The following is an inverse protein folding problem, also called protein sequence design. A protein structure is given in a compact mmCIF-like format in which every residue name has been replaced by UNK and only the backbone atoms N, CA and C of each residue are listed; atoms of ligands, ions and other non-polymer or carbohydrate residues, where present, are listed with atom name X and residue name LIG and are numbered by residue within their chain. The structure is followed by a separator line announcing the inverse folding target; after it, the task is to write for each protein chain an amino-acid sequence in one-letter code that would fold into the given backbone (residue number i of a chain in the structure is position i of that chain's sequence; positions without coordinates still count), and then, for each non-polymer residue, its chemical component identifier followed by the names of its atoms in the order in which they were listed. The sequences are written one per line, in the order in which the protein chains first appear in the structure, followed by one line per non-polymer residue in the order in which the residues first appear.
data_IF_164973160066
#
_entry.id   IF_164973160066
#
_cell.length_a   1.000
_cell.length_b   1.000
_cell.length_c   1.000
_cell.angle_alpha   90.00
_cell.angle_beta   90.00
_cell.angle_gamma   90.00
#
_symmetry.space_group_name_H-M   'P 1'
#
loop_
_entity.id
_entity.type
_entity.pdbx_description
1 polymer ?
#
# COMPACT_ATOMS: atom_id res chain seq x y z
N UNK A 1 6.13 -15.16 -6.97
CA UNK A 1 5.83 -13.98 -7.83
C UNK A 1 7.54 -13.73 -8.60
N UNK A 2 8.09 -13.46 -9.48
CA UNK A 2 8.56 -13.07 -9.84
C UNK A 2 8.82 -11.92 -11.38
N UNK A 3 9.81 -11.47 -11.12
CA UNK A 3 10.16 -10.34 -12.27
C UNK A 3 11.08 -10.63 -13.28
N UNK A 4 10.81 -11.86 -14.42
CA UNK A 4 12.00 -12.32 -15.08
C UNK A 4 12.42 -11.57 -16.20
N UNK A 5 12.02 -9.95 -16.69
CA UNK A 5 12.25 -9.04 -17.24
C UNK A 5 11.48 -7.83 -17.32
N UNK A 6 12.22 -6.91 -17.60
CA UNK A 6 11.53 -5.45 -17.46
C UNK A 6 9.86 -5.70 -18.22
N UNK A 7 8.68 -5.30 -17.54
CA UNK A 7 7.84 -4.73 -17.95
C UNK A 7 7.15 -6.40 -17.86
N UNK A 8 7.40 -7.54 -17.11
CA UNK A 8 6.82 -8.74 -17.17
C UNK A 8 6.74 -9.24 -15.89
N UNK A 9 5.29 -9.51 -15.73
CA UNK A 9 5.54 -10.20 -14.30
C UNK A 9 4.97 -11.88 -14.28
N UNK A 10 5.93 -12.59 -13.27
CA UNK A 10 5.25 -14.18 -13.44
C UNK A 10 4.72 -14.61 -12.40
N UNK A 11 3.47 -15.34 -12.02
CA UNK A 11 3.20 -15.96 -11.30
C UNK A 11 2.84 -17.51 -11.36
N UNK A 12 3.86 -17.86 -10.34
CA UNK A 12 3.93 -19.63 -10.30
C UNK A 12 3.15 -19.96 -8.89
N UNK A 13 1.64 -20.38 -9.19
CA UNK A 13 1.14 -21.04 -8.21
C UNK A 13 1.60 -22.04 -7.49
N UNK A 14 1.49 -22.52 -6.57
CA UNK A 14 1.55 -24.01 -5.96
C UNK A 14 0.95 -25.18 -6.50
N UNK A 15 -0.03 -24.72 -6.83
CA UNK A 15 -1.37 -26.21 -7.56
C UNK A 15 -1.21 -25.15 -8.80
N UNK A 16 -1.38 -26.20 -9.92
CA UNK A 16 -1.59 -26.08 -11.22
C UNK A 16 -3.51 -25.47 -11.42
N UNK A 17 -4.30 -25.86 -10.29
CA UNK A 17 -5.62 -25.61 -10.14
C UNK A 17 -6.07 -24.47 -9.88
N UNK A 18 -4.85 -23.80 -8.79
CA UNK A 18 -5.24 -22.09 -8.59
C UNK A 18 -5.20 -21.50 -10.03
N UNK A 19 -4.13 -21.53 -10.98
CA UNK A 19 -4.12 -21.06 -12.28
C UNK A 19 -5.56 -20.15 -13.00
N UNK A 20 -6.58 -20.62 -12.99
CA UNK A 20 -7.51 -20.34 -13.30
C UNK A 20 -8.61 -19.46 -12.34
N UNK A 21 -8.14 -19.26 -11.06
CA UNK A 21 -8.69 -18.56 -9.96
C UNK A 21 -7.94 -17.12 -10.29
N UNK A 22 -6.62 -17.39 -10.52
CA UNK A 22 -5.39 -15.90 -9.92
C UNK A 22 -5.98 -15.58 -11.41
N UNK A 23 -5.87 -16.05 -12.67
CA UNK A 23 -6.50 -15.35 -14.27
C UNK A 23 -7.71 -14.51 -13.82
N UNK A 24 -8.47 -15.31 -13.35
CA UNK A 24 -10.09 -14.82 -13.00
C UNK A 24 -9.82 -13.43 -12.21
N UNK A 25 -9.18 -14.11 -11.23
CA UNK A 25 -8.98 -12.63 -10.28
C UNK A 25 -8.43 -11.17 -11.03
N UNK A 26 -7.38 -11.41 -11.67
CA UNK A 26 -6.42 -10.54 -12.65
C UNK A 26 -7.54 -9.95 -13.24
N UNK A 27 -8.14 -10.65 -14.06
CA UNK A 27 -9.46 -9.95 -15.57
C UNK A 27 -10.42 -9.24 -14.52
N UNK A 28 -10.18 -9.37 -13.62
CA UNK A 28 -11.65 -8.76 -12.73
C UNK A 28 -11.01 -7.28 -11.60
N UNK A 29 -9.82 -7.37 -11.61
CA UNK A 29 -8.86 -6.30 -11.08
C UNK A 29 -8.82 -4.93 -12.47
N UNK A 30 -8.24 -4.38 -11.62
CA UNK A 30 -8.17 -3.02 -12.65
C UNK A 30 -6.91 -2.17 -13.15
N UNK A 31 -6.46 -3.77 -13.12
CA UNK A 31 -4.96 -3.60 -13.72
C UNK A 31 -4.64 -3.49 -15.41
N UNK A 32 -5.50 -3.63 -15.95
CA UNK A 32 -5.79 -3.56 -17.30
C UNK A 32 -5.18 -4.38 -18.47
N UNK A 33 -4.62 -5.66 -17.61
CA UNK A 33 -3.44 -6.73 -18.11
C UNK A 33 -4.16 -7.79 -18.57
N UNK A 34 -4.46 -8.86 -19.72
CA UNK A 34 -4.55 -9.71 -19.86
C UNK A 34 -3.44 -10.78 -19.87
N UNK A 35 -4.09 -12.06 -18.40
CA UNK A 35 -2.90 -12.88 -18.03
C UNK A 35 -2.72 -13.86 -18.98
N UNK A 36 -1.25 -14.52 -19.35
CA UNK A 36 -1.35 -15.32 -20.22
C UNK A 36 -0.81 -16.49 -19.29
N UNK A 37 -1.10 -17.87 -19.52
CA UNK A 37 -0.70 -19.00 -18.90
C UNK A 37 -0.16 -20.02 -20.15
N UNK A 38 0.95 -20.76 -19.26
CA UNK A 38 0.99 -21.92 -20.00
C UNK A 38 1.15 -23.49 -19.23
N UNK A 39 0.06 -23.18 -18.46
CA UNK A 39 -0.41 -24.38 -17.36
C UNK A 39 0.62 -24.82 -16.31
N UNK A 40 1.46 -23.58 -16.32
CA UNK A 40 2.35 -23.83 -14.73
C UNK A 40 2.23 -22.73 -14.36
N UNK A 41 2.32 -21.55 -15.21
CA UNK A 41 2.71 -19.99 -14.90
C UNK A 41 2.13 -19.00 -15.25
N UNK A 42 1.81 -17.99 -14.74
CA UNK A 42 1.00 -17.05 -15.81
C UNK A 42 1.88 -15.68 -15.67
N UNK A 43 1.59 -15.11 -16.72
CA UNK A 43 2.71 -14.26 -17.23
C UNK A 43 1.80 -12.88 -17.47
N UNK A 44 1.96 -11.66 -16.72
CA UNK A 44 1.35 -10.74 -17.24
C UNK A 44 2.83 -9.24 -17.71
N UNK A 45 2.34 -9.00 -19.26
CA UNK A 45 3.06 -8.75 -19.99
C UNK A 45 2.67 -6.98 -19.79
N UNK A 46 3.03 -6.35 -19.33
CA UNK A 46 2.79 -4.60 -19.17
C UNK A 46 3.42 -3.79 -20.45
N UNK A 47 2.60 -3.43 -21.25
CA UNK A 47 3.04 -1.95 -22.49
C UNK A 47 3.95 -1.10 -21.50
N UNK A 48 4.25 -0.59 -22.46
CA UNK A 48 4.92 0.99 -22.24
C UNK A 48 4.10 2.14 -21.69
N UNK A 49 4.51 2.53 -20.88
CA UNK A 49 3.47 3.73 -20.02
C UNK A 49 3.25 4.69 -21.13
N UNK A 50 2.09 5.27 -21.72
CA UNK A 50 1.61 6.21 -22.18
C UNK A 50 2.06 7.52 -21.22
N UNK A 51 2.09 8.96 -21.70
CA UNK A 51 1.98 10.10 -20.67
C UNK A 51 0.59 10.40 -19.66
N UNK A 52 -0.43 10.31 -20.93
CA UNK A 52 -1.59 9.92 -19.71
C UNK A 52 -1.83 8.99 -18.88
N UNK A 53 -0.96 7.95 -19.06
CA UNK A 53 -1.17 6.45 -18.24
C UNK A 53 -0.55 6.91 -17.04
N UNK A 54 1.15 7.33 -17.34
CA UNK A 54 1.62 7.84 -16.12
C UNK A 54 0.97 8.89 -14.93
N UNK A 55 0.40 9.98 -15.64
CA UNK A 55 -0.50 10.57 -15.10
C UNK A 55 -1.02 10.00 -14.32
N UNK A 56 -2.07 9.03 -14.84
CA UNK A 56 -3.50 8.32 -13.81
C UNK A 56 -2.65 7.84 -12.81
N UNK A 57 -1.43 7.24 -13.08
CA UNK A 57 -0.76 6.72 -12.04
C UNK A 57 -0.49 7.26 -11.09
N UNK A 58 -0.01 8.47 -11.44
CA UNK A 58 0.73 9.57 -10.20
C UNK A 58 -0.58 10.02 -8.99
N UNK A 59 -2.20 10.21 -9.88
CA UNK A 59 -3.00 10.56 -9.24
C UNK A 59 -3.58 9.30 -8.49
N UNK A 60 -3.19 8.04 -8.59
CA UNK A 60 -3.92 6.90 -7.96
C UNK A 60 -2.92 6.61 -6.89
N UNK A 61 -1.66 6.88 -6.85
CA UNK A 61 -0.58 6.82 -5.81
C UNK A 61 -0.76 7.73 -4.89
N UNK A 62 -0.55 8.98 -5.50
CA UNK A 62 -1.65 10.23 -4.39
C UNK A 62 -2.84 9.99 -3.69
N UNK A 63 -3.45 9.26 -4.37
CA UNK A 63 -5.01 8.81 -3.76
C UNK A 63 -4.63 7.42 -2.69
N UNK A 64 -3.72 6.53 -2.91
CA UNK A 64 -3.24 5.69 -1.75
C UNK A 64 -2.56 6.38 -0.92
N UNK A 65 -2.00 6.87 -1.03
CA UNK A 65 -1.00 7.65 -0.04
C UNK A 65 -1.65 8.77 0.90
N UNK A 66 -2.98 8.98 0.47
CA UNK A 66 -3.94 9.81 1.24
C UNK A 66 -4.59 8.64 2.39
N UNK A 67 -4.75 7.77 1.54
CA UNK A 67 -5.74 6.55 2.18
C UNK A 67 -4.82 6.18 3.45
N UNK A 68 -3.62 5.72 2.97
CA UNK A 68 -2.92 5.28 3.91
C UNK A 68 -2.43 6.47 5.27
N UNK A 69 -2.17 7.88 5.01
CA UNK A 69 -2.00 8.41 6.06
C UNK A 69 -3.56 8.43 7.15
N UNK A 70 -4.32 8.73 6.68
CA UNK A 70 -5.85 8.13 7.21
C UNK A 70 -5.35 7.19 8.08
N UNK A 71 -5.80 5.85 7.16
CA UNK A 71 -5.65 4.68 8.42
C UNK A 71 -4.22 5.05 9.53
N UNK A 72 -3.16 5.53 9.35
CA UNK A 72 -2.01 5.65 10.34
C UNK A 72 -2.64 7.05 11.68
N UNK A 73 -3.56 7.53 11.24
CA UNK A 73 -4.30 8.39 11.91
C UNK A 73 -5.34 7.87 12.96
N UNK A 74 -5.85 7.32 12.41
CA UNK A 74 -7.11 6.66 12.74
C UNK A 74 -6.50 5.40 14.16
N UNK A 75 -5.59 4.65 13.11
CA UNK A 75 -4.51 4.06 14.54
C UNK A 75 -4.41 4.96 15.75
N UNK A 76 -3.55 6.22 15.28
CA UNK A 76 -3.32 7.26 16.67
C UNK A 76 -4.55 7.37 17.13
N UNK A 77 -5.51 7.84 16.77
CA UNK A 77 -6.69 8.30 17.80
C UNK A 77 -7.22 6.81 18.60
N UNK A 78 -7.35 5.81 17.98
CA UNK A 78 -7.70 4.17 18.20
C UNK A 78 -6.43 4.40 19.68
N UNK A 79 -5.16 4.57 19.34
CA UNK A 79 -4.34 4.29 20.59
C UNK A 79 -4.80 5.15 22.01
N UNK A 80 -4.90 6.69 21.37
CA UNK A 80 -5.08 7.84 22.22
C UNK A 80 -6.32 7.46 23.40
N UNK A 81 -7.51 6.65 22.66
CA UNK A 81 -8.52 6.50 23.10
C UNK A 81 -8.49 5.19 24.04
N UNK A 82 -7.90 4.09 23.72
CA UNK A 82 -7.27 3.40 24.79
C UNK A 82 -6.71 3.60 25.82
N UNK A 83 -5.92 4.85 26.04
CA UNK A 83 -4.37 5.68 26.70
C UNK A 83 -5.70 6.23 27.69
N UNK A 84 -6.35 6.83 27.24
CA UNK A 84 -7.74 7.79 27.97
C UNK A 84 -8.35 6.51 28.86
N UNK A 85 -8.74 5.90 28.48
CA UNK A 85 -9.54 4.47 28.98
C UNK A 85 -8.87 4.16 30.66
N UNK A 86 -7.74 3.92 29.95
CA UNK A 86 -6.42 3.06 31.34
C UNK A 86 -6.14 4.26 31.96
N UNK A 87 -5.94 5.63 32.15
CA UNK A 87 -5.95 6.98 32.81
C UNK A 87 -7.33 7.09 33.59
N UNK A 88 -8.39 7.20 33.07
CA UNK A 88 -9.77 6.90 33.93
C UNK A 88 -9.74 6.02 34.86
N UNK A 89 -9.31 4.06 34.14
CA UNK A 89 -9.29 3.50 35.33
C UNK A 89 -7.79 3.10 36.30
N UNK A 90 -7.19 4.30 36.48
CA UNK A 90 -6.17 4.06 37.64
C UNK A 90 -5.02 3.84 36.56
N UNK A 91 -5.01 2.79 35.60
CA UNK A 91 -3.55 2.30 35.47
C UNK A 91 -3.09 3.22 34.60
N UNK A 92 -3.02 4.44 34.36
CA UNK A 92 -2.19 5.65 33.67
C UNK A 92 -2.16 6.68 34.99
N UNK A 93 -1.35 7.45 35.38
CA UNK A 93 -1.13 9.29 35.79
C UNK A 93 -1.68 9.81 34.91
N UNK A 94 -1.96 11.07 34.73
CA UNK A 94 -2.04 12.13 33.46
C UNK A 94 -0.40 12.61 33.29
N UNK A 95 0.38 12.49 33.86
CA UNK A 95 1.34 12.80 33.33
C UNK A 95 2.09 11.43 32.19
N UNK A 96 1.65 10.15 32.79
CA UNK A 96 2.02 9.36 31.83
C UNK A 96 1.36 8.89 30.53
N UNK A 97 -0.45 9.52 30.81
CA UNK A 97 -1.40 9.56 29.58
C UNK A 97 -0.58 10.61 29.00
N UNK A 98 0.19 11.72 29.06
CA UNK A 98 0.83 12.65 27.71
C UNK A 98 1.43 12.48 27.69
N UNK A 99 2.59 11.83 28.35
CA UNK A 99 4.22 10.80 27.87
C UNK A 99 3.56 9.86 26.60
N UNK A 100 2.56 8.99 26.55
CA UNK A 100 2.14 7.91 25.72
C UNK A 100 1.37 8.97 24.67
N UNK A 101 0.84 10.31 24.68
CA UNK A 101 0.04 10.95 24.02
C UNK A 101 0.98 11.42 23.12
N UNK A 102 2.05 11.72 23.64
CA UNK A 102 3.29 12.39 22.60
C UNK A 102 4.11 11.13 22.16
N UNK A 103 4.45 9.89 22.72
CA UNK A 103 5.15 9.14 21.81
C UNK A 103 4.48 8.85 20.55
N UNK A 104 2.79 8.40 20.44
CA UNK A 104 2.24 8.16 19.56
C UNK A 104 2.17 9.31 18.82
N UNK A 105 1.81 10.52 19.34
CA UNK A 105 1.95 11.79 17.71
C UNK A 105 3.72 11.59 17.21
N UNK A 106 4.77 11.59 18.08
CA UNK A 106 5.65 11.43 16.87
C UNK A 106 6.06 10.11 15.93
N UNK A 107 5.55 9.03 16.52
CA UNK A 107 5.44 7.93 15.75
C UNK A 107 4.43 8.56 14.59
N UNK A 108 3.08 8.61 14.80
CA UNK A 108 2.58 8.99 13.07
C UNK A 108 3.22 9.59 12.55
N UNK A 109 3.74 11.06 13.05
CA UNK A 109 4.46 12.15 12.27
C UNK A 109 5.29 11.14 11.35
N UNK A 110 6.29 10.51 11.70
CA UNK A 110 7.99 9.58 11.22
C UNK A 110 6.90 9.09 10.02
N UNK A 111 5.75 7.84 10.35
CA UNK A 111 4.89 6.98 9.42
C UNK A 111 4.31 8.23 8.20
N UNK A 112 3.82 9.33 8.69
CA UNK A 112 3.28 9.73 7.29
C UNK A 112 4.02 10.20 6.66
N UNK A 113 5.36 11.17 7.33
CA UNK A 113 6.46 11.18 6.50
C UNK A 113 7.28 10.53 5.54
N UNK A 114 7.30 9.22 5.90
CA UNK A 114 7.99 8.11 5.68
C UNK A 114 7.01 7.88 4.17
N UNK A 115 5.56 8.00 4.09
CA UNK A 115 4.66 7.61 3.21
C UNK A 115 4.63 8.89 1.88
N UNK A 116 4.67 9.94 2.60
CA UNK A 116 4.91 11.28 1.71
C UNK A 116 6.16 11.24 0.75
N UNK A 117 7.24 10.80 1.35
CA UNK A 117 8.46 10.19 0.73
C UNK A 117 8.51 9.75 -0.37
N UNK A 118 7.90 8.33 0.56
CA UNK A 118 7.91 6.76 -0.78
C UNK A 118 6.93 7.61 -1.93
N UNK A 119 5.95 8.37 -1.78
CA UNK A 119 4.73 9.36 -2.89
C UNK A 119 5.60 9.69 -3.55
N UNK A 120 6.70 10.48 -3.30
CA UNK A 120 6.88 11.52 -3.73
C UNK A 120 8.17 10.61 -4.92
N UNK A 121 8.78 9.75 -4.10
CA UNK A 121 10.19 8.95 -4.67
C UNK A 121 8.90 8.17 -5.98
N UNK A 122 8.17 7.53 -5.68
CA UNK A 122 7.72 6.69 -6.56
C UNK A 122 6.66 7.91 -8.04
N UNK A 123 6.27 8.98 -7.49
CA UNK A 123 5.34 9.90 -8.34
C UNK A 123 6.32 10.01 -9.46
N UNK A 124 7.90 10.56 -8.70
CA UNK A 124 9.40 10.92 -9.45
C UNK A 124 9.77 9.79 -10.95
N UNK A 125 9.65 8.55 -10.42
CA UNK A 125 9.83 7.28 -11.05
C UNK A 125 9.15 6.94 -12.13
N UNK A 126 7.42 7.46 -12.21
CA UNK A 126 6.72 6.96 -12.81
C UNK A 126 6.38 7.73 -13.90
N UNK A 127 6.75 9.28 -13.60
CA UNK A 127 6.88 10.49 -14.61
C UNK A 127 8.07 10.35 -15.35
N UNK A 128 9.23 10.15 -14.33
CA UNK A 128 10.82 9.75 -15.64
C UNK A 128 10.85 8.99 -16.63
N UNK A 129 10.94 9.65 -17.70
CA UNK A 129 10.98 9.09 -18.91
C UNK A 129 12.71 8.16 -19.06
#
# INVERSE_FOLDING_TARGET
ISVPEARMIQIQPWEASLIKDIEKAILVSELGITPNNDGKVIRLVFPELTEDRRKELAKDIKKKGDNAKVAIRNIRRDANDAFKKMNKGGELSDDELKGKEDEVQKLTDKYVDMIDKAIDEKTKEILTV
#
